data_IF_079423343517
#
_entry.id   IF_079423343517
#
_cell.length_a   1.000
_cell.length_b   1.000
_cell.length_c   1.000
_cell.angle_alpha   90.00
_cell.angle_beta   90.00
_cell.angle_gamma   90.00
#
_symmetry.space_group_name_H-M   'P 1'
#
loop_
_entity.id
_entity.type
_entity.pdbx_description
1 polymer ?
#
# COMPACT_ATOMS: atom_id res chain seq x y z
N UNK A 1 35.96 53.57 -16.59
CA UNK A 1 35.24 53.31 -15.97
C UNK A 1 34.05 52.11 -16.50
N UNK A 2 34.13 50.49 -15.06
CA UNK A 2 33.19 49.68 -15.36
C UNK A 2 32.03 49.77 -14.77
N UNK A 3 31.02 49.65 -15.70
CA UNK A 3 29.48 49.45 -15.12
C UNK A 3 29.61 48.09 -14.58
N UNK A 4 29.26 47.90 -13.18
CA UNK A 4 28.63 46.27 -12.57
C UNK A 4 27.44 46.24 -13.05
N UNK A 5 27.33 45.45 -13.66
CA UNK A 5 25.89 44.91 -14.05
C UNK A 5 25.44 44.27 -12.73
N UNK A 6 24.61 44.42 -12.39
CA UNK A 6 23.87 43.49 -11.08
C UNK A 6 23.08 42.87 -11.43
N UNK A 7 23.24 41.31 -11.24
CA UNK A 7 22.36 40.52 -11.69
C UNK A 7 21.08 40.28 -10.81
N UNK A 8 19.57 40.59 -11.42
CA UNK A 8 18.48 40.62 -10.88
C UNK A 8 18.28 39.07 -10.60
N UNK A 9 18.28 38.97 -9.15
CA UNK A 9 18.01 37.49 -8.53
C UNK A 9 16.45 37.62 -8.72
N UNK A 10 15.86 36.70 -9.60
CA UNK A 10 14.34 36.36 -9.75
C UNK A 10 14.01 35.52 -8.28
N UNK A 11 13.59 36.43 -7.12
CA UNK A 11 12.82 35.39 -6.30
C UNK A 11 12.01 34.70 -7.48
N UNK A 12 11.81 33.34 -7.16
CA UNK A 12 10.95 32.52 -7.83
C UNK A 12 9.45 32.53 -6.56
N UNK A 13 8.49 33.15 -7.25
CA UNK A 13 7.32 33.11 -6.33
C UNK A 13 6.94 31.51 -6.35
N UNK A 14 6.93 31.60 -4.37
CA UNK A 14 6.65 30.07 -3.95
C UNK A 14 5.10 30.23 -4.40
N UNK A 15 4.64 29.89 -5.09
CA UNK A 15 3.04 29.38 -5.92
C UNK A 15 2.54 28.65 -3.93
N UNK A 16 1.88 28.94 -3.57
CA UNK A 16 1.46 28.38 -2.13
C UNK A 16 0.33 27.17 -2.44
N UNK A 17 0.70 25.82 -2.80
CA UNK A 17 -0.31 24.76 -3.43
C UNK A 17 -1.24 24.72 -2.09
N UNK A 18 -2.37 24.55 -2.55
CA UNK A 18 -3.35 24.98 -1.28
C UNK A 18 -3.51 23.16 -1.55
N UNK A 19 -3.57 22.47 -0.22
CA UNK A 19 -3.46 21.19 0.17
C UNK A 19 -5.21 21.12 0.43
N UNK A 20 -5.82 19.85 -0.27
CA UNK A 20 -7.42 19.42 0.16
C UNK A 20 -7.31 19.05 1.20
N UNK A 21 -7.97 19.28 2.60
CA UNK A 21 -8.56 18.76 3.81
C UNK A 21 -8.55 17.43 4.31
N UNK A 22 -8.75 16.46 3.43
CA UNK A 22 -8.84 15.58 2.97
C UNK A 22 -7.12 14.96 2.42
N UNK A 23 -6.81 13.76 3.82
CA UNK A 23 -5.27 13.29 2.86
C UNK A 23 -5.74 11.72 2.86
N UNK A 24 -5.13 10.78 2.25
CA UNK A 24 -5.21 9.54 2.23
C UNK A 24 -4.28 8.83 1.64
N UNK A 25 -3.81 7.85 2.76
CA UNK A 25 -2.05 7.77 2.76
C UNK A 25 -2.61 6.19 3.12
N UNK A 26 -1.55 5.34 3.07
CA UNK A 26 -1.45 4.16 3.52
C UNK A 26 -0.08 3.99 4.20
N UNK A 27 -0.50 3.36 5.69
CA UNK A 27 0.29 3.32 6.64
C UNK A 27 0.36 2.42 7.24
N UNK A 28 1.53 1.90 7.72
CA UNK A 28 2.24 0.42 8.43
C UNK A 28 1.62 0.48 9.67
N UNK A 29 1.26 -0.40 10.28
CA UNK A 29 0.46 -0.69 11.45
C UNK A 29 1.77 -0.62 12.33
N UNK A 30 1.51 0.34 13.64
CA UNK A 30 2.61 0.58 14.77
C UNK A 30 4.11 0.75 14.12
N UNK A 31 4.02 0.85 13.16
CA UNK A 31 5.69 1.61 12.48
C UNK A 31 5.24 2.99 11.58
N UNK A 32 4.33 3.70 11.95
CA UNK A 32 4.55 5.54 11.91
C UNK A 32 5.72 6.20 12.34
N UNK A 33 6.10 6.82 11.30
CA UNK A 33 7.74 7.44 11.79
C UNK A 33 7.02 8.99 10.92
N UNK A 34 8.38 9.75 11.27
CA UNK A 34 7.72 11.47 10.66
C UNK A 34 8.78 11.07 9.58
N UNK A 35 9.50 10.54 8.18
CA UNK A 35 10.20 10.38 7.29
C UNK A 35 9.03 10.37 6.36
N UNK A 36 9.56 10.25 5.44
CA UNK A 36 8.92 10.74 4.02
C UNK A 36 8.52 9.38 3.36
N UNK A 37 7.25 8.87 3.40
CA UNK A 37 6.37 9.99 2.63
C UNK A 37 5.69 11.06 3.67
N UNK A 38 5.28 10.00 4.93
CA UNK A 38 4.19 11.00 5.70
C UNK A 38 4.45 12.16 6.41
N UNK A 39 5.83 12.07 6.72
CA UNK A 39 6.16 13.51 7.63
C UNK A 39 5.68 14.89 6.81
N UNK A 40 6.86 14.99 5.43
CA UNK A 40 6.03 16.12 4.22
C UNK A 40 4.64 16.28 4.29
N UNK A 41 3.93 15.21 3.76
CA UNK A 41 2.43 15.43 3.71
C UNK A 41 1.75 16.02 4.89
N UNK A 42 1.79 15.61 6.10
CA UNK A 42 1.60 16.11 6.97
C UNK A 42 1.83 17.91 7.33
N UNK A 43 3.34 17.57 7.68
CA UNK A 43 3.63 19.03 7.75
C UNK A 43 3.44 19.94 6.96
N UNK A 44 3.30 20.19 5.28
CA UNK A 44 2.54 20.92 4.51
C UNK A 44 0.90 20.89 5.00
N UNK A 45 0.42 20.57 5.74
CA UNK A 45 -0.90 20.62 6.31
C UNK A 45 -0.91 21.46 7.31
N UNK A 46 0.32 21.46 8.32
CA UNK A 46 0.67 22.32 9.47
C UNK A 46 0.22 21.39 10.72
N UNK A 47 0.44 19.93 10.44
CA UNK A 47 -0.11 19.01 11.48
C UNK A 47 1.46 18.65 12.69
N UNK A 48 0.97 18.43 13.86
CA UNK A 48 2.62 17.82 14.31
C UNK A 48 2.52 16.32 14.27
N UNK A 49 3.66 15.97 13.17
CA UNK A 49 3.91 14.73 13.00
C UNK A 49 4.03 14.00 14.06
N UNK A 50 4.73 13.92 14.94
CA UNK A 50 5.39 13.28 16.12
C UNK A 50 4.26 12.73 16.86
N UNK A 51 3.49 13.75 17.25
CA UNK A 51 1.99 13.64 18.20
C UNK A 51 1.19 12.23 17.13
N UNK A 52 0.75 12.70 15.88
CA UNK A 52 0.00 12.23 15.00
C UNK A 52 0.91 10.69 14.91
N UNK A 53 2.00 10.49 14.84
CA UNK A 53 2.95 8.90 14.77
C UNK A 53 2.61 8.13 16.28
N UNK A 54 2.67 8.93 17.13
CA UNK A 54 2.91 8.28 18.25
C UNK A 54 0.82 8.01 18.71
N UNK A 55 -0.12 8.91 18.66
CA UNK A 55 -1.74 8.34 18.29
C UNK A 55 -1.54 7.33 17.73
N UNK A 56 -1.10 7.57 16.36
CA UNK A 56 -1.31 6.38 15.21
C UNK A 56 -0.69 4.49 15.84
N UNK A 57 0.30 5.02 16.05
CA UNK A 57 0.92 4.20 16.38
C UNK A 57 0.18 3.28 18.01
N UNK A 58 -0.57 3.71 18.68
CA UNK A 58 -1.23 3.28 19.88
C UNK A 58 -2.52 2.77 19.32
N UNK A 59 -2.98 3.56 18.24
CA UNK A 59 -4.21 3.28 18.02
C UNK A 59 -4.35 1.82 16.84
N UNK A 60 -3.84 1.47 16.54
CA UNK A 60 -2.77 0.32 15.80
C UNK A 60 -2.07 -0.72 16.31
N UNK A 61 -2.50 -0.49 18.28
CA UNK A 61 -1.48 -1.75 18.48
C UNK A 61 -1.97 -2.92 18.83
N UNK A 62 -3.63 -2.90 18.15
CA UNK A 62 -4.25 -4.19 18.39
C UNK A 62 -4.07 -5.17 16.70
N UNK A 63 -3.55 -4.52 15.82
CA UNK A 63 -2.88 -4.81 14.21
C UNK A 63 -1.41 -5.33 14.56
N UNK A 64 -1.64 -6.65 13.70
CA UNK A 64 0.30 -7.29 13.38
C UNK A 64 0.80 -6.06 13.19
N UNK A 65 2.26 -5.89 13.18
CA UNK A 65 2.88 -4.81 12.84
C UNK A 65 3.28 -5.13 11.54
N UNK A 66 3.66 -4.11 10.39
CA UNK A 66 3.65 -3.72 9.33
C UNK A 66 2.88 -3.93 8.49
N UNK A 67 1.13 -4.57 8.74
CA UNK A 67 0.61 -4.41 8.18
C UNK A 67 -0.05 -3.10 7.66
N UNK A 68 0.00 -2.95 6.11
CA UNK A 68 -0.54 -1.88 5.42
C UNK A 68 -1.83 -1.49 6.03
N UNK A 69 -2.31 -0.08 6.09
CA UNK A 69 -3.84 0.43 6.94
C UNK A 69 -4.13 1.35 6.37
N UNK A 70 -5.06 1.60 5.29
CA UNK A 70 -5.44 2.69 4.42
C UNK A 70 -6.08 3.62 5.31
N UNK A 71 -5.41 4.97 5.61
CA UNK A 71 -5.81 5.70 6.63
C UNK A 71 -6.35 6.93 5.51
N UNK A 72 -7.30 7.65 6.24
CA UNK A 72 -7.71 8.87 6.30
C UNK A 72 -7.85 9.47 7.10
N UNK A 73 -7.18 10.96 7.17
CA UNK A 73 -6.84 11.97 7.60
C UNK A 73 -7.58 13.36 7.38
N UNK A 74 -8.61 14.04 8.02
CA UNK A 74 -9.52 14.97 7.81
C UNK A 74 -8.90 16.27 8.46
N UNK A 75 -8.28 17.32 7.85
CA UNK A 75 -7.92 18.04 8.46
C UNK A 75 -8.42 19.21 8.69
N UNK A 76 -8.83 19.50 9.68
CA UNK A 76 -9.61 20.90 10.42
C UNK A 76 -8.22 22.12 10.06
N UNK A 77 -9.42 23.43 10.10
CA UNK A 77 -9.03 24.80 10.27
C UNK A 77 -8.16 25.00 11.51
N UNK A 78 -8.19 24.57 12.81
CA UNK A 78 -7.70 24.73 13.94
C UNK A 78 -6.33 23.93 14.13
N UNK A 79 -5.67 22.90 12.70
CA UNK A 79 -5.08 22.24 13.22
C UNK A 79 -5.43 21.01 13.40
N UNK A 80 -6.36 20.74 14.34
CA UNK A 80 -6.64 19.83 14.23
C UNK A 80 -7.45 18.27 13.40
N UNK A 81 -6.83 17.40 13.60
CA UNK A 81 -7.50 16.18 12.78
C UNK A 81 -8.46 15.36 12.99
N UNK A 82 -9.30 14.31 12.45
CA UNK A 82 -9.73 13.32 12.48
C UNK A 82 -9.19 12.31 11.66
N UNK A 83 -9.01 11.18 12.55
CA UNK A 83 -8.31 10.03 12.17
C UNK A 83 -9.55 8.56 11.86
N UNK A 84 -8.92 8.40 10.54
CA UNK A 84 -10.11 6.61 10.68
C UNK A 84 -9.16 6.26 9.41
N UNK A 85 -8.66 4.76 10.24
CA UNK A 85 -8.36 4.12 10.09
C UNK A 85 -8.99 2.62 9.80
N UNK A 86 -8.68 2.53 8.08
CA UNK A 86 -9.57 1.60 7.76
C UNK A 86 -9.25 0.03 7.60
N UNK A 87 -9.67 -1.17 7.48
CA UNK A 87 -9.34 -2.35 7.54
C UNK A 87 -8.02 -2.83 6.38
N UNK A 88 -7.12 -3.52 6.57
CA UNK A 88 -5.78 -3.71 5.60
C UNK A 88 -6.29 -3.80 4.10
N UNK A 89 -5.49 -3.16 3.19
CA UNK A 89 -5.72 -3.31 1.77
C UNK A 89 -6.02 -4.36 1.52
N UNK A 90 -6.88 -4.29 0.77
CA UNK A 90 -7.46 -5.90 -0.39
C UNK A 90 -6.15 -6.63 -0.99
N UNK A 91 -5.41 -5.75 -1.30
CA UNK A 91 -4.10 -6.62 -1.94
C UNK A 91 -3.04 -7.17 -0.82
N UNK A 92 -3.14 -7.04 0.51
CA UNK A 92 -2.54 -7.39 1.41
C UNK A 92 -3.37 -8.76 1.91
N UNK A 93 -4.69 -8.27 2.30
CA UNK A 93 -5.31 -10.11 2.38
C UNK A 93 -5.50 -11.02 1.45
N UNK A 94 -5.70 -10.30 0.16
CA UNK A 94 -5.51 -11.46 -1.14
C UNK A 94 -4.52 -12.09 -0.73
N UNK A 95 -3.35 -12.12 -0.93
CA UNK A 95 -1.74 -12.27 -0.73
C UNK A 95 -1.38 -12.92 0.61
N UNK A 96 -2.24 -12.06 1.78
CA UNK A 96 -2.09 -13.94 2.68
C UNK A 96 -2.77 -14.83 2.52
N UNK A 97 -4.00 -14.66 1.89
CA UNK A 97 -4.99 -15.64 1.75
C UNK A 97 -4.38 -16.40 1.04
N UNK A 98 -3.61 -15.94 -0.28
CA UNK A 98 -2.96 -16.82 -0.96
C UNK A 98 -1.74 -17.55 -0.61
N UNK A 99 -0.92 -17.23 0.52
CA UNK A 99 -0.01 -17.24 0.39
C UNK A 99 1.65 -16.62 -0.02
N UNK A 100 1.01 -15.87 -0.85
CA UNK A 100 1.95 -15.36 -1.75
C UNK A 100 3.10 -13.86 -1.03
N UNK A 101 3.85 -13.26 -1.36
CA UNK A 101 4.81 -12.30 -0.98
C UNK A 101 4.70 -11.39 -1.64
N UNK A 102 4.08 -11.54 -3.21
CA UNK A 102 4.37 -10.58 -4.18
C UNK A 102 3.35 -11.29 -5.25
N UNK A 103 3.03 -10.05 -5.93
CA UNK A 103 1.97 -10.25 -7.45
C UNK A 103 3.24 -10.75 -8.34
N UNK A 104 2.35 -10.79 -9.75
CA UNK A 104 2.94 -11.28 -11.17
C UNK A 104 3.77 -10.15 -11.60
N UNK A 105 4.81 -10.76 -12.09
CA UNK A 105 5.85 -9.73 -12.89
C UNK A 105 5.28 -9.53 -14.26
N UNK A 106 5.30 -10.90 -15.20
CA UNK A 106 4.57 -11.04 -16.34
C UNK A 106 2.86 -10.65 -16.68
N UNK A 107 2.62 -10.97 -17.65
CA UNK A 107 0.78 -10.59 -18.01
C UNK A 107 0.07 -11.62 -17.47
N UNK A 108 0.67 -12.74 -18.52
CA UNK A 108 0.10 -14.22 -17.94
C UNK A 108 0.61 -15.18 -16.81
N UNK A 109 1.15 -14.42 -15.71
CA UNK A 109 1.40 -14.99 -14.66
C UNK A 109 0.92 -15.54 -13.57
N UNK A 110 0.31 -16.85 -13.38
CA UNK A 110 -0.33 -17.24 -12.43
C UNK A 110 0.53 -17.52 -10.97
N UNK A 111 0.01 -16.35 -10.01
CA UNK A 111 1.28 -16.30 -8.96
C UNK A 111 0.71 -17.00 -7.23
N UNK A 112 -0.80 -17.45 -7.53
CA UNK A 112 -1.46 -17.84 -6.44
C UNK A 112 -2.57 -18.06 -7.15
N UNK A 113 -3.61 -18.99 -6.23
CA UNK A 113 -4.68 -19.92 -6.00
C UNK A 113 -5.55 -19.62 -5.33
N UNK A 114 -6.62 -19.28 -4.94
CA UNK A 114 -7.94 -18.69 -4.14
C UNK A 114 -9.59 -19.39 -4.11
N UNK A 115 -10.28 -19.64 -3.57
CA UNK A 115 -11.59 -20.14 -4.00
C UNK A 115 -12.39 -18.77 -3.42
N UNK A 116 -13.55 -19.00 -4.18
CA UNK A 116 -14.60 -17.99 -3.53
C UNK A 116 -14.97 -17.51 -2.24
N UNK A 117 -14.42 -18.73 -1.43
CA UNK A 117 -15.02 -18.83 -0.16
C UNK A 117 -13.70 -17.97 0.88
N UNK A 118 -13.26 -17.96 0.20
CA UNK A 118 -11.87 -16.57 0.57
C UNK A 118 -11.87 -15.75 0.55
N UNK A 119 -12.78 -15.72 -0.75
CA UNK A 119 -12.80 -14.11 -1.13
C UNK A 119 -14.50 -13.40 -0.34
N UNK A 120 -15.31 -13.85 -0.44
CA UNK A 120 -16.53 -13.71 0.43
C UNK A 120 -15.82 -13.62 1.85
N UNK A 121 -15.45 -14.20 2.42
CA UNK A 121 -14.53 -14.10 3.91
C UNK A 121 -14.32 -12.96 4.24
N UNK A 122 -12.91 -11.94 3.34
CA UNK A 122 -12.29 -10.90 2.77
C UNK A 122 -13.25 -10.06 2.98
N UNK A 123 -14.86 -10.39 2.02
CA UNK A 123 -15.42 -9.26 1.42
C UNK A 123 -16.16 -9.04 2.89
N UNK A 124 -16.30 -9.49 3.92
CA UNK A 124 -17.42 -9.50 5.06
C UNK A 124 -16.32 -8.60 5.85
N UNK A 125 -15.21 -8.46 5.78
CA UNK A 125 -14.18 -7.53 6.82
C UNK A 125 -13.72 -6.44 6.18
N UNK A 126 -13.94 -6.25 4.59
CA UNK A 126 -14.42 -4.86 3.64
C UNK A 126 -15.51 -4.28 4.15
N UNK A 127 -16.46 -4.64 3.98
CA UNK A 127 -17.79 -4.34 3.96
C UNK A 127 -18.33 -3.20 5.55
N UNK A 128 -16.96 -3.54 6.90
CA UNK A 128 -16.95 -2.52 7.75
C UNK A 128 -16.19 -2.08 7.06
N UNK A 129 -15.74 -1.40 6.61
CA UNK A 129 -15.07 0.02 6.39
C UNK A 129 -16.10 0.86 5.93
N UNK A 130 -16.15 2.26 6.23
CA UNK A 130 -17.44 3.73 6.03
C UNK A 130 -17.31 3.77 4.87
N UNK A 131 -16.47 3.21 3.71
CA UNK A 131 -16.10 3.37 2.41
C UNK A 131 -17.31 2.94 1.90
N UNK A 132 -17.22 1.50 2.23
CA UNK A 132 -17.75 0.03 1.61
C UNK A 132 -19.56 -0.21 1.98
N UNK A 133 -20.02 0.55 3.47
CA UNK A 133 -21.35 -0.01 4.69
C UNK A 133 -22.43 0.10 3.50
N UNK A 134 -22.37 0.69 2.13
CA UNK A 134 -23.19 1.44 1.70
C UNK A 134 -23.30 0.44 -0.10
N UNK A 135 -22.58 -0.58 0.41
CA UNK A 135 -22.23 -1.64 -1.30
C UNK A 135 -22.41 -2.93 -0.91
N UNK A 136 -23.46 -3.42 -1.57
CA UNK A 136 -23.80 -4.78 -1.75
C UNK A 136 -22.50 -5.69 -1.73
N UNK A 137 -22.61 -6.21 -0.94
CA UNK A 137 -21.50 -7.57 -0.74
C UNK A 137 -21.23 -8.32 -2.06
N UNK A 138 -21.48 -8.60 -2.56
CA UNK A 138 -21.92 -9.17 -3.77
C UNK A 138 -20.60 -8.43 -5.23
N UNK A 139 -20.62 -7.03 -4.73
CA UNK A 139 -20.12 -6.08 -5.32
C UNK A 139 -18.83 -6.21 -5.35
N UNK A 140 -19.00 -5.61 -3.38
CA UNK A 140 -17.35 -6.01 -3.34
C UNK A 140 -16.80 -7.26 -3.56
N UNK A 141 -17.24 -8.51 -3.81
CA UNK A 141 -16.53 -9.72 -3.94
C UNK A 141 -16.61 -9.54 -5.63
N UNK A 142 -17.28 -8.88 -6.53
CA UNK A 142 -16.72 -8.97 -7.29
C UNK A 142 -15.85 -8.00 -7.77
N UNK A 143 -15.36 -7.03 -6.99
CA UNK A 143 -14.04 -5.66 -7.23
C UNK A 143 -12.82 -7.04 -6.89
N UNK A 144 -13.05 -7.86 -5.47
CA UNK A 144 -11.94 -8.35 -5.34
C UNK A 144 -11.82 -9.24 -6.40
N UNK A 145 -12.37 -9.97 -6.80
CA UNK A 145 -12.62 -11.00 -8.56
C UNK A 145 -11.21 -10.02 -9.27
N UNK A 146 -11.43 -8.55 -9.97
CA UNK A 146 -10.91 -8.19 -10.48
C UNK A 146 -9.44 -7.92 -10.15
N UNK A 147 -9.44 -7.41 -8.21
CA UNK A 147 -7.92 -7.40 -8.12
C UNK A 147 -7.09 -8.55 -8.06
N UNK A 148 -7.99 -9.44 -7.54
CA UNK A 148 -6.81 -11.42 -8.40
C UNK A 148 -6.77 -11.18 -9.44
N UNK A 149 -7.48 -10.88 -10.56
CA UNK A 149 -6.57 -10.74 -11.88
C UNK A 149 -5.32 -9.76 -11.98
N UNK A 150 -5.63 -8.76 -11.39
CA UNK A 150 -4.77 -7.27 -11.20
C UNK A 150 -3.85 -8.42 -10.58
N UNK A 151 -3.25 -8.78 -9.58
CA UNK A 151 -2.35 -9.44 -8.82
C UNK A 151 -1.83 -11.12 -9.63
N UNK A 152 -2.47 -11.65 -10.41
CA UNK A 152 -2.13 -12.50 -11.15
C UNK A 152 -3.11 -13.73 -9.96
N UNK A 153 -4.13 -13.57 -9.40
CA UNK A 153 -4.37 -14.95 -8.50
C UNK A 153 -5.42 -15.28 -9.44
N UNK A 154 -5.30 -16.99 -9.62
CA UNK A 154 -6.65 -17.34 -9.93
C UNK A 154 -7.62 -17.42 -9.05
N UNK A 155 -8.73 -17.81 -9.24
CA UNK A 155 -10.15 -17.93 -8.68
C UNK A 155 -10.60 -19.09 -9.05
N UNK A 156 -11.01 -19.72 -7.82
CA UNK A 156 -11.10 -21.68 -8.17
C UNK A 156 -12.71 -20.99 -7.50
N UNK A 157 -13.54 -22.20 -8.17
CA UNK A 157 -14.95 -21.97 -7.63
C UNK A 157 -15.16 -23.64 -7.30
N UNK A 158 -14.27 -24.26 -6.79
CA UNK A 158 -14.17 -25.68 -5.95
C UNK A 158 -13.03 -25.48 -5.15
N UNK A 159 -12.93 -26.51 -4.09
CA UNK A 159 -11.97 -26.87 -2.93
C UNK A 159 -11.17 -26.83 -3.47
N UNK A 160 -9.86 -26.39 -3.08
CA UNK A 160 -8.33 -26.43 -3.68
C UNK A 160 -8.02 -27.86 -2.76
N UNK A 161 -7.67 -28.61 -3.78
CA UNK A 161 -6.52 -29.66 -3.25
C UNK A 161 -5.38 -29.61 -2.87
N UNK A 162 -4.93 -29.58 -1.27
CA UNK A 162 -4.01 -29.13 -0.28
C UNK A 162 -2.70 -29.78 -0.97
N UNK A 163 -2.37 -31.00 -1.28
CA UNK A 163 -1.33 -31.68 -1.57
C UNK A 163 -1.00 -30.63 -3.61
N UNK A 164 -1.65 -30.35 -4.29
CA UNK A 164 -1.33 -29.69 -5.56
C UNK A 164 -0.87 -28.14 -5.01
N UNK A 165 -1.76 -27.37 -4.57
CA UNK A 165 -1.57 -26.20 -3.78
C UNK A 165 -0.17 -26.20 -3.14
N UNK A 166 0.19 -27.19 -2.30
CA UNK A 166 1.37 -27.10 -1.46
C UNK A 166 2.82 -26.98 -2.65
N UNK A 167 2.55 -28.15 -3.67
CA UNK A 167 3.64 -28.24 -4.55
C UNK A 167 3.52 -27.01 -5.62
N UNK A 168 2.25 -26.58 -5.95
CA UNK A 168 2.54 -25.07 -6.73
C UNK A 168 3.27 -23.79 -5.52
N UNK A 169 3.35 -23.77 -4.77
CA UNK A 169 3.27 -22.78 -3.79
C UNK A 169 4.84 -23.16 -3.50
N UNK A 170 5.53 -24.54 -3.51
CA UNK A 170 7.00 -24.29 -3.47
C UNK A 170 7.26 -24.06 -4.64
N UNK A 171 7.33 -25.05 -5.97
CA UNK A 171 7.79 -24.23 -7.45
C UNK A 171 7.79 -22.74 -7.51
N UNK A 172 6.63 -22.05 -7.12
CA UNK A 172 6.74 -20.39 -7.00
C UNK A 172 7.51 -20.02 -6.19
N UNK A 173 7.80 -20.49 -5.14
CA UNK A 173 9.04 -19.77 -4.02
C UNK A 173 10.21 -19.74 -5.04
N UNK A 174 10.54 -20.91 -5.64
CA UNK A 174 11.86 -21.19 -5.97
C UNK A 174 12.05 -20.36 -7.12
N UNK A 175 10.95 -20.01 -8.15
CA UNK A 175 11.02 -19.17 -9.19
C UNK A 175 11.18 -17.94 -8.48
N UNK A 176 10.63 -16.94 -7.71
CA UNK A 176 10.35 -16.26 -7.48
C UNK A 176 11.66 -15.63 -6.56
N UNK A 177 12.61 -16.96 -5.75
CA UNK A 177 13.54 -16.74 -4.87
C UNK A 177 15.08 -16.55 -6.49
N UNK A 178 15.11 -17.32 -7.45
CA UNK A 178 15.48 -17.49 -9.08
C UNK A 178 15.78 -15.60 -9.66
N UNK A 179 14.37 -15.18 -9.45
CA UNK A 179 13.90 -14.07 -10.02
C UNK A 179 14.46 -12.67 -9.66
N UNK A 180 14.55 -12.91 -8.07
CA UNK A 180 15.26 -11.63 -7.22
C UNK A 180 16.65 -11.83 -7.27
N UNK A 181 17.21 -12.99 -6.95
CA UNK A 181 18.59 -13.02 -6.90
C UNK A 181 19.61 -12.55 -8.80
N UNK A 182 18.51 -12.74 -9.94
CA UNK A 182 19.25 -12.16 -10.96
C UNK A 182 18.58 -10.36 -11.14
N UNK A 183 17.95 -10.15 -10.26
CA UNK A 183 17.47 -8.59 -10.09
C UNK A 183 18.92 -8.43 -9.57
N UNK A 184 18.87 -8.76 -8.02
CA UNK A 184 20.48 -8.42 -7.59
C UNK A 184 21.52 -8.66 -8.61
N UNK A 185 21.37 -9.13 -8.88
CA UNK A 185 23.24 -9.33 -9.94
C UNK A 185 23.23 -8.32 -11.05
N UNK A 186 21.80 -8.40 -11.47
CA UNK A 186 21.77 -7.19 -12.85
C UNK A 186 22.28 -5.89 -11.84
N UNK A 187 21.25 -5.66 -10.56
CA UNK A 187 21.61 -4.61 -10.04
C UNK A 187 23.11 -4.23 -9.25
N UNK A 188 23.92 -5.06 -8.74
CA UNK A 188 25.16 -5.22 -8.83
C UNK A 188 25.96 -4.91 -9.86
N UNK A 189 25.75 -5.89 -10.78
CA UNK A 189 26.64 -5.17 -12.35
C UNK A 189 26.26 -3.71 -13.21
N UNK A 190 25.22 -3.44 -12.53
CA UNK A 190 25.06 -1.48 -12.81
C UNK A 190 25.53 -0.75 -11.63
N UNK A 191 26.02 -0.51 -10.86
CA UNK A 191 26.32 -0.26 -10.03
C UNK A 191 28.15 -0.13 -10.07
N UNK A 192 28.25 -1.14 -10.67
CA UNK A 192 29.89 -1.78 -11.18
C UNK A 192 30.47 -1.31 -12.62
N UNK A 193 29.13 -0.44 -13.25
CA UNK A 193 29.11 0.12 -14.64
C UNK A 193 29.81 2.15 -14.03
N UNK A 194 28.89 2.31 -13.14
CA UNK A 194 28.64 3.81 -12.63
C UNK A 194 29.73 4.42 -11.94
N UNK A 195 30.90 3.58 -11.54
CA UNK A 195 31.79 3.83 -11.15
C UNK A 195 33.45 3.59 -11.80
#
# INVERSE_FOLDING_TARGET
MASKGAARVRKKEIVKVIHGALLKTNIKAQMATAAPPLGPQLGQRGLNVANFCKQFNKETGHFKQGVPLPTRITVKPDRTYDLEICTPTTTWLLKQAAGIGRGKATKDEVVGKLTVKHLYEIAKVKSRDKALQNVPLEDICRNLIKTCRTIGIEVQYHDLDPTELKEFLAERKEKVEAQLKELADKKAAKMLRTT
#
